data_IF_026775121501
#
_entry.id   IF_026775121501
#
_cell.length_a   1.000
_cell.length_b   1.000
_cell.length_c   1.000
_cell.angle_alpha   90.00
_cell.angle_beta   90.00
_cell.angle_gamma   90.00
#
_symmetry.space_group_name_H-M   'P 1'
#
loop_
_entity.id
_entity.type
_entity.pdbx_description
1 polymer ?
#
# COMPACT_ATOMS: atom_id res chain seq x y z
N UNK A 1 -12.83 25.52 -49.24
CA UNK A 1 -12.01 26.26 -47.72
C UNK A 1 -12.93 26.93 -47.13
N UNK A 2 -13.11 27.11 -45.66
CA UNK A 2 -14.05 27.95 -45.08
C UNK A 2 -13.15 29.16 -44.99
N UNK A 3 -14.03 30.67 -44.52
CA UNK A 3 -13.37 31.40 -43.57
C UNK A 3 -13.71 31.53 -42.59
N UNK A 4 -12.88 32.29 -41.25
CA UNK A 4 -13.14 32.19 -39.98
C UNK A 4 -13.89 33.63 -40.50
N UNK A 5 -15.00 33.58 -39.78
CA UNK A 5 -15.81 35.11 -39.59
C UNK A 5 -16.33 35.71 -38.49
N UNK A 6 -16.01 34.81 -37.51
CA UNK A 6 -15.78 35.42 -36.02
C UNK A 6 -15.28 34.48 -35.00
N UNK A 7 -14.50 34.90 -34.22
CA UNK A 7 -14.04 34.51 -32.79
C UNK A 7 -14.33 35.30 -30.98
N UNK A 8 -14.68 34.56 -31.01
CA UNK A 8 -15.46 35.09 -29.27
C UNK A 8 -15.47 34.04 -28.20
N UNK A 9 -15.08 34.95 -27.49
CA UNK A 9 -14.67 34.46 -25.97
C UNK A 9 -16.33 33.24 -25.56
N UNK A 10 -16.26 32.15 -24.74
CA UNK A 10 -16.89 31.72 -24.00
C UNK A 10 -16.76 32.09 -22.63
N UNK A 11 -18.33 32.25 -21.87
CA UNK A 11 -18.37 32.04 -20.22
C UNK A 11 -16.99 31.71 -19.30
N UNK A 12 -16.54 30.68 -20.06
CA UNK A 12 -15.46 29.88 -19.11
C UNK A 12 -14.26 30.40 -19.81
N UNK A 13 -13.17 30.93 -19.22
CA UNK A 13 -12.25 31.21 -19.33
C UNK A 13 -11.53 30.83 -19.59
N UNK A 14 -10.86 31.33 -21.50
CA UNK A 14 -9.41 30.15 -22.16
C UNK A 14 -10.21 29.09 -22.93
N UNK A 15 -11.97 29.65 -23.38
CA UNK A 15 -12.53 28.87 -24.30
C UNK A 15 -13.01 30.05 -25.59
N UNK A 16 -13.17 29.94 -27.03
CA UNK A 16 -13.60 30.48 -27.78
C UNK A 16 -14.51 29.35 -28.85
N UNK A 17 -15.15 30.31 -29.05
CA UNK A 17 -16.03 29.84 -30.21
C UNK A 17 -15.34 30.05 -31.55
N UNK A 18 -15.39 29.79 -32.46
CA UNK A 18 -15.25 29.50 -34.10
C UNK A 18 -16.46 29.77 -34.94
N UNK A 19 -16.58 30.30 -35.39
CA UNK A 19 -17.55 30.47 -36.68
C UNK A 19 -16.63 30.91 -37.85
N UNK A 20 -17.20 29.63 -38.64
CA UNK A 20 -17.12 29.80 -40.35
C UNK A 20 -17.87 30.07 -41.36
N UNK A 21 -17.97 30.71 -42.07
CA UNK A 21 -18.79 30.99 -42.94
C UNK A 21 -20.17 31.81 -42.49
N UNK A 22 -20.05 32.66 -41.23
CA UNK A 22 -21.11 32.95 -40.26
C UNK A 22 -21.80 31.40 -39.29
N UNK A 23 -21.36 31.00 -39.52
CA UNK A 23 -22.34 29.45 -39.14
C UNK A 23 -21.02 28.88 -37.88
N UNK A 24 -21.79 28.67 -36.68
CA UNK A 24 -20.66 28.35 -35.59
C UNK A 24 -20.30 26.44 -36.26
N UNK A 25 -18.60 26.54 -35.98
CA UNK A 25 -18.39 25.19 -36.57
C UNK A 25 -17.38 24.55 -35.26
N UNK A 26 -16.93 24.83 -34.49
CA UNK A 26 -16.18 24.62 -33.40
C UNK A 26 -15.81 25.61 -32.27
N UNK A 27 -15.03 24.74 -31.05
CA UNK A 27 -14.69 25.84 -29.96
C UNK A 27 -13.41 25.35 -30.10
N UNK A 28 -12.36 26.44 -29.55
CA UNK A 28 -10.66 26.33 -28.92
C UNK A 28 -10.38 26.40 -27.57
N UNK A 29 -9.63 26.22 -27.17
CA UNK A 29 -8.93 26.40 -26.41
C UNK A 29 -7.79 27.70 -26.81
N UNK A 30 -7.56 28.71 -25.62
CA UNK A 30 -6.69 29.53 -25.98
C UNK A 30 -5.20 28.82 -26.54
N UNK A 31 -4.85 27.55 -26.02
CA UNK A 31 -3.41 27.19 -26.78
C UNK A 31 -3.44 26.59 -28.43
N UNK A 32 -4.98 26.46 -28.68
CA UNK A 32 -5.11 26.09 -29.97
C UNK A 32 -5.38 27.15 -31.14
N UNK A 33 -5.99 27.99 -30.27
CA UNK A 33 -6.05 29.68 -30.68
C UNK A 33 -4.41 29.92 -31.24
N UNK A 34 -3.88 29.65 -30.07
CA UNK A 34 -2.40 30.57 -30.55
C UNK A 34 -1.54 29.63 -31.31
N UNK A 35 -1.82 28.33 -31.22
CA UNK A 35 -0.70 27.27 -32.32
C UNK A 35 -1.14 27.42 -33.31
N UNK A 36 -2.16 27.00 -34.38
CA UNK A 36 -3.21 27.36 -35.95
C UNK A 36 -3.24 28.94 -36.13
N UNK A 37 -3.19 29.25 -35.09
CA UNK A 37 -3.14 31.28 -35.41
C UNK A 37 -4.58 31.57 -35.76
N UNK A 38 -5.89 31.37 -35.15
CA UNK A 38 -7.16 31.05 -35.28
C UNK A 38 -7.79 32.66 -35.61
N UNK A 39 -7.40 33.64 -36.48
CA UNK A 39 -8.12 34.55 -36.69
C UNK A 39 -8.87 35.09 -37.07
N UNK A 40 -9.92 36.60 -37.55
CA UNK A 40 -10.84 36.56 -37.94
C UNK A 40 -10.31 36.48 -39.43
N UNK A 41 -10.64 36.25 -40.62
CA UNK A 41 -10.15 35.90 -42.03
C UNK A 41 -9.51 34.60 -42.36
N UNK A 42 -8.97 34.20 -41.77
CA UNK A 42 -8.00 32.92 -41.73
C UNK A 42 -9.38 31.86 -42.49
N UNK A 43 -8.58 31.37 -43.72
CA UNK A 43 -8.95 30.05 -44.54
C UNK A 43 -8.59 29.04 -43.80
N UNK A 44 -9.70 28.27 -43.58
CA UNK A 44 -9.14 26.83 -43.37
C UNK A 44 -9.53 25.42 -44.51
N UNK A 45 -8.88 24.69 -44.79
CA UNK A 45 -9.26 23.14 -45.34
C UNK A 45 -10.19 22.52 -44.33
N UNK A 46 -11.33 21.39 -44.63
CA UNK A 46 -11.56 20.39 -44.12
C UNK A 46 -10.68 19.81 -43.31
N UNK A 47 -9.07 19.69 -44.07
CA UNK A 47 -7.93 18.39 -43.37
C UNK A 47 -7.71 19.79 -42.18
N UNK A 48 -7.29 20.92 -42.15
CA UNK A 48 -7.23 21.81 -41.15
C UNK A 48 -7.68 21.54 -39.87
N UNK A 49 -9.01 21.64 -40.16
CA UNK A 49 -10.84 21.58 -39.04
C UNK A 49 -10.19 20.31 -38.42
N UNK A 50 -10.10 19.41 -38.96
CA UNK A 50 -9.76 18.04 -38.58
C UNK A 50 -8.58 18.01 -37.61
N UNK A 51 -7.07 18.62 -38.12
CA UNK A 51 -5.74 18.61 -37.41
C UNK A 51 -6.47 19.35 -36.23
N UNK A 52 -6.89 20.81 -36.20
CA UNK A 52 -7.13 21.77 -35.04
C UNK A 52 -8.02 21.12 -34.21
N UNK A 53 -9.05 20.14 -34.32
CA UNK A 53 -10.24 19.37 -33.65
C UNK A 53 -9.03 18.58 -32.70
N UNK A 54 -8.30 18.00 -33.48
CA UNK A 54 -7.07 17.07 -32.48
C UNK A 54 -6.42 17.33 -31.49
N UNK A 55 -5.60 18.70 -32.24
CA UNK A 55 -5.19 19.34 -31.17
C UNK A 55 -5.96 20.21 -29.68
N UNK A 56 -7.04 20.26 -29.96
CA UNK A 56 -7.88 21.00 -29.49
C UNK A 56 -8.23 19.73 -28.42
N UNK A 57 -8.52 18.29 -28.84
CA UNK A 57 -8.39 17.31 -27.63
C UNK A 57 -6.91 17.25 -26.98
N UNK A 58 -6.39 16.95 -27.61
CA UNK A 58 -5.00 16.60 -27.09
C UNK A 58 -4.35 17.52 -25.74
N UNK A 59 -4.53 19.05 -26.44
CA UNK A 59 -4.63 20.15 -25.48
C UNK A 59 -5.30 19.94 -23.90
N UNK A 60 -6.53 19.56 -24.20
CA UNK A 60 -7.54 19.83 -23.10
C UNK A 60 -6.76 18.35 -22.15
N UNK A 61 -6.97 17.19 -22.55
CA UNK A 61 -6.13 15.75 -22.15
C UNK A 61 -5.18 16.58 -21.46
N UNK A 62 -4.35 17.12 -21.94
CA UNK A 62 -3.07 17.82 -21.20
C UNK A 62 -3.10 18.50 -19.90
N UNK A 63 -4.19 19.48 -20.57
CA UNK A 63 -4.54 20.30 -18.94
C UNK A 63 -5.38 19.30 -17.59
N UNK A 64 -5.98 18.72 -18.18
CA UNK A 64 -6.69 18.11 -17.36
C UNK A 64 -5.65 17.04 -16.99
N UNK A 65 -4.65 16.49 -17.32
CA UNK A 65 -3.02 15.54 -16.73
C UNK A 65 -2.82 16.81 -15.90
N UNK A 66 -2.44 17.70 -16.18
CA UNK A 66 -1.60 18.77 -15.53
C UNK A 66 -1.68 18.97 -14.03
N UNK A 67 -3.23 19.35 -14.45
CA UNK A 67 -4.21 19.87 -12.79
C UNK A 67 -4.00 18.58 -11.95
N UNK A 68 -4.07 17.46 -12.75
CA UNK A 68 -4.44 16.28 -12.37
C UNK A 68 -3.00 15.96 -11.30
N UNK A 69 -1.86 16.27 -11.94
CA UNK A 69 -0.44 15.92 -11.09
C UNK A 69 -0.10 16.94 -10.34
N UNK A 70 -0.75 17.94 -10.33
CA UNK A 70 -0.25 19.35 -9.22
C UNK A 70 -0.85 18.98 -7.86
N UNK A 71 -1.48 18.03 -7.72
CA UNK A 71 -2.81 18.01 -5.99
C UNK A 71 -0.93 16.80 -5.34
N UNK A 72 -1.09 15.88 -6.01
CA UNK A 72 0.10 14.99 -5.70
C UNK A 72 0.64 13.77 -6.73
N UNK A 73 1.89 13.23 -6.61
CA UNK A 73 1.87 12.31 -7.55
C UNK A 73 1.30 10.89 -7.62
N UNK A 74 1.44 10.76 -8.87
CA UNK A 74 0.03 9.67 -9.68
C UNK A 74 1.33 8.65 -10.27
N UNK A 75 0.66 7.12 -10.39
CA UNK A 75 1.20 6.55 -11.25
C UNK A 75 0.68 6.83 -12.66
N UNK A 76 1.13 5.93 -13.63
CA UNK A 76 0.58 6.54 -15.57
C UNK A 76 -0.75 5.85 -15.28
N UNK A 77 -1.39 4.63 -14.51
CA UNK A 77 -2.60 4.04 -14.62
C UNK A 77 -3.50 4.95 -14.43
N UNK A 78 -2.86 5.46 -12.91
CA UNK A 78 -4.10 6.55 -12.21
C UNK A 78 -4.64 7.50 -13.08
N UNK A 79 -3.11 8.30 -14.11
CA UNK A 79 -3.33 9.58 -14.74
C UNK A 79 -4.55 8.66 -16.05
N UNK A 80 -3.95 7.92 -16.81
CA UNK A 80 -4.97 6.93 -17.41
C UNK A 80 -6.32 7.12 -17.28
N UNK A 81 -7.04 6.50 -15.95
CA UNK A 81 -8.21 6.38 -15.48
C UNK A 81 -8.73 7.52 -15.32
N UNK A 82 -8.25 8.59 -15.11
CA UNK A 82 -8.65 9.95 -14.85
C UNK A 82 -9.14 10.45 -16.13
N UNK A 83 -8.20 10.66 -17.09
CA UNK A 83 -8.74 10.83 -18.39
C UNK A 83 -9.64 10.25 -18.64
N UNK A 84 -9.54 8.91 -18.54
CA UNK A 84 -10.95 7.84 -19.30
C UNK A 84 -12.06 8.32 -18.88
N UNK A 85 -12.30 8.44 -17.61
CA UNK A 85 -13.45 9.63 -16.96
C UNK A 85 -13.90 10.72 -17.72
N UNK A 86 -12.92 11.57 -18.48
CA UNK A 86 -13.04 12.01 -18.78
C UNK A 86 -13.80 12.45 -20.15
N UNK A 87 -14.32 11.25 -20.72
CA UNK A 87 -14.57 10.79 -21.85
C UNK A 87 -14.09 11.51 -22.81
N UNK A 88 -12.17 11.40 -22.38
CA UNK A 88 -11.40 11.85 -23.63
C UNK A 88 -10.82 10.43 -24.53
N UNK A 89 -10.28 10.50 -26.17
CA UNK A 89 -10.24 9.43 -26.78
C UNK A 89 -8.98 9.08 -26.37
N UNK A 90 -8.64 7.47 -26.40
CA UNK A 90 -7.49 6.93 -26.03
C UNK A 90 -5.79 7.86 -26.90
N UNK A 91 -6.45 8.17 -28.07
CA UNK A 91 -4.80 9.09 -28.30
C UNK A 91 -4.57 10.12 -28.00
N UNK A 92 -5.66 10.94 -27.59
CA UNK A 92 -5.48 12.15 -26.61
C UNK A 92 -5.03 11.28 -25.56
N UNK A 93 -4.99 10.74 -24.89
CA UNK A 93 -4.96 10.37 -23.28
C UNK A 93 -3.31 10.06 -23.50
N UNK A 94 -3.13 9.41 -24.37
CA UNK A 94 -1.87 8.34 -24.78
C UNK A 94 -0.75 9.56 -25.19
N UNK A 95 -1.23 10.55 -25.66
CA UNK A 95 -0.60 12.15 -26.37
C UNK A 95 -0.69 12.25 -24.49
N UNK A 96 -1.17 13.13 -24.12
CA UNK A 96 -1.14 13.39 -22.49
C UNK A 96 0.04 12.49 -21.75
N UNK A 97 -0.41 11.72 -21.70
CA UNK A 97 0.43 10.43 -20.91
C UNK A 97 2.16 10.59 -21.23
N UNK A 98 2.54 10.80 -22.88
CA UNK A 98 3.43 10.79 -23.27
C UNK A 98 4.43 12.06 -23.10
N UNK A 99 3.52 13.15 -23.52
CA UNK A 99 4.11 14.64 -23.05
C UNK A 99 4.65 14.69 -20.92
N UNK A 100 3.76 13.97 -20.60
CA UNK A 100 4.39 14.21 -19.09
C UNK A 100 5.49 13.21 -18.86
N UNK A 101 5.58 12.37 -19.24
CA UNK A 101 6.64 11.23 -19.15
C UNK A 101 7.77 11.76 -19.55
N UNK A 102 7.87 12.71 -20.89
CA UNK A 102 9.10 13.10 -21.49
C UNK A 102 9.57 14.31 -20.31
N UNK A 103 8.27 15.07 -20.52
CA UNK A 103 8.52 16.52 -18.93
C UNK A 103 8.79 15.98 -17.71
N UNK A 104 8.88 14.24 -17.21
CA UNK A 104 9.50 13.92 -16.16
C UNK A 104 8.24 13.91 -14.99
N UNK A 105 7.33 14.60 -15.48
CA UNK A 105 5.93 14.84 -14.43
C UNK A 105 5.21 13.29 -13.58
N UNK A 106 5.63 12.54 -15.21
CA UNK A 106 5.07 10.77 -14.87
C UNK A 106 5.92 10.04 -14.99
N UNK A 107 6.53 9.29 -14.16
CA UNK A 107 7.65 8.75 -13.62
C UNK A 107 6.85 7.37 -12.54
N UNK A 108 6.88 5.76 -12.99
CA UNK A 108 6.26 5.12 -12.37
C UNK A 108 7.55 4.43 -11.79
N UNK A 109 8.55 4.46 -12.07
CA UNK A 109 9.55 4.35 -10.88
C UNK A 109 9.84 5.35 -9.66
N UNK A 110 10.01 6.22 -10.47
CA UNK A 110 10.39 7.94 -8.77
C UNK A 110 8.52 7.44 -8.27
N UNK A 111 7.77 7.01 -8.71
CA UNK A 111 6.65 6.63 -7.79
C UNK A 111 7.16 5.19 -6.88
N UNK A 112 7.37 4.19 -7.33
CA UNK A 112 7.30 3.17 -6.48
C UNK A 112 8.80 3.63 -5.63
N UNK A 113 9.76 4.61 -5.84
CA UNK A 113 10.43 4.69 -4.83
C UNK A 113 10.55 5.57 -3.77
N UNK A 114 9.05 6.90 -3.91
CA UNK A 114 8.61 7.48 -2.94
C UNK A 114 7.76 6.92 -2.19
N UNK A 115 6.90 6.14 -2.80
CA UNK A 115 5.92 4.89 -1.81
C UNK A 115 6.83 3.97 -0.87
N UNK A 116 7.97 2.98 -1.47
CA UNK A 116 8.63 2.21 -0.59
C UNK A 116 9.32 3.54 0.80
N UNK A 117 9.75 4.24 -0.08
CA UNK A 117 10.81 5.81 1.36
C UNK A 117 9.47 6.05 2.26
N UNK A 118 8.38 6.35 2.02
CA UNK A 118 7.26 6.29 2.68
C UNK A 118 6.79 4.99 3.69
N UNK A 119 6.96 3.90 3.58
CA UNK A 119 6.50 2.94 3.75
C UNK A 119 7.96 2.63 5.32
N UNK A 120 9.43 2.28 4.51
CA UNK A 120 10.43 2.64 5.61
C UNK A 120 10.16 3.40 6.74
N UNK A 121 9.96 4.57 6.29
CA UNK A 121 9.65 5.89 7.02
C UNK A 121 8.29 5.66 8.21
N UNK A 122 7.19 5.66 8.01
CA UNK A 122 6.31 5.42 8.74
C UNK A 122 5.29 4.09 8.52
N UNK A 123 5.63 3.28 7.90
CA UNK A 123 5.07 2.17 7.45
C UNK A 123 5.20 1.15 8.20
N UNK A 124 4.44 -0.14 7.63
CA UNK A 124 4.75 -1.81 8.43
C UNK A 124 4.90 -2.57 7.99
N UNK A 125 4.92 -2.46 6.34
CA UNK A 125 4.72 -4.16 5.05
C UNK A 125 6.39 -3.84 4.82
N UNK A 126 6.32 -5.28 4.85
CA UNK A 126 7.44 -5.68 4.18
C UNK A 126 7.11 -5.41 2.51
N UNK A 127 8.37 -6.07 1.93
CA UNK A 127 9.17 -6.01 0.33
C UNK A 127 7.59 -6.51 -0.37
N UNK A 128 7.14 -7.95 0.01
CA UNK A 128 5.92 -8.19 -0.98
C UNK A 128 4.74 -7.45 -0.86
N UNK A 129 4.42 -6.90 0.46
CA UNK A 129 3.15 -6.18 0.86
C UNK A 129 3.36 -5.08 0.00
N UNK A 130 4.29 -4.36 0.15
CA UNK A 130 4.75 -3.20 -0.64
C UNK A 130 4.48 -3.47 -1.97
N UNK A 131 5.39 -4.63 -2.46
CA UNK A 131 4.99 -4.99 -4.31
C UNK A 131 3.73 -5.15 -4.46
N UNK A 132 3.18 -6.01 -4.19
CA UNK A 132 1.65 -5.87 -4.47
C UNK A 132 0.66 -4.58 -3.83
N UNK A 133 0.70 -3.69 -3.35
CA UNK A 133 0.35 -2.74 -3.33
C UNK A 133 1.02 -1.96 -4.78
N UNK A 134 2.31 -1.86 -5.05
CA UNK A 134 2.16 -0.93 -6.34
C UNK A 134 1.87 -1.97 -7.49
N UNK A 135 1.98 -3.39 -7.08
CA UNK A 135 0.94 -3.91 -8.65
C UNK A 135 -0.18 -3.84 -8.54
N UNK A 136 -0.78 -3.12 -7.17
CA UNK A 136 -2.91 -2.73 -7.18
C UNK A 136 -2.54 -1.51 -8.26
N UNK A 137 -1.95 -0.77 -7.63
CA UNK A 137 -1.53 0.72 -8.72
C UNK A 137 -1.06 0.98 -9.71
N UNK A 138 -1.22 -0.41 -10.59
CA UNK A 138 -0.45 -0.63 -11.67
C UNK A 138 1.04 -0.38 -12.27
N UNK A 139 1.82 -0.18 -10.78
CA UNK A 139 3.38 -0.08 -11.60
C UNK A 139 3.83 -0.97 -11.84
N UNK A 140 4.52 -1.10 -13.46
CA UNK A 140 5.02 -2.30 -13.83
C UNK A 140 5.97 -2.71 -13.19
N UNK A 141 6.25 -4.13 -13.02
CA UNK A 141 6.97 -5.19 -12.18
C UNK A 141 8.56 -4.69 -12.00
N UNK A 142 8.84 -4.57 -13.48
CA UNK A 142 10.19 -3.75 -13.38
C UNK A 142 10.99 -2.50 -12.97
N UNK A 143 10.19 -1.71 -12.67
CA UNK A 143 10.01 -0.60 -11.67
C UNK A 143 9.93 -1.12 -10.34
N UNK A 144 9.20 -1.76 -10.37
CA UNK A 144 9.02 -2.44 -8.44
C UNK A 144 10.07 -3.14 -8.33
N UNK A 145 10.87 -3.85 -9.01
CA UNK A 145 11.65 -4.97 -9.13
C UNK A 145 13.07 -3.99 -8.65
N UNK A 146 13.12 -3.29 -9.31
CA UNK A 146 14.75 -2.23 -9.41
C UNK A 146 14.31 -1.05 -8.16
N UNK A 147 13.39 -0.79 -7.80
CA UNK A 147 13.24 0.12 -6.34
C UNK A 147 13.15 -0.67 -5.58
N UNK A 148 12.69 -1.65 -5.23
CA UNK A 148 12.79 -2.59 -4.07
C UNK A 148 14.32 -2.95 -3.88
N UNK A 149 15.34 -3.03 -5.45
CA UNK A 149 16.41 -3.51 -5.02
C UNK A 149 17.78 -2.02 -4.89
N UNK A 150 16.91 -0.71 -4.62
CA UNK A 150 18.05 -0.11 -4.35
C UNK A 150 18.12 -0.05 -2.16
N UNK A 151 16.98 -0.46 -1.73
CA UNK A 151 16.68 -0.54 -0.24
C UNK A 151 17.50 -1.79 0.36
N UNK A 152 18.08 -1.44 1.11
CA UNK A 152 18.72 -2.29 2.17
C UNK A 152 17.97 -3.54 2.84
N UNK A 153 18.57 -4.17 3.43
CA UNK A 153 17.93 -5.17 3.97
C UNK A 153 18.23 -5.14 5.51
N UNK A 154 18.91 -3.83 5.63
CA UNK A 154 18.79 -3.40 7.12
C UNK A 154 17.16 -2.71 7.27
N UNK A 155 17.37 -1.74 6.03
CA UNK A 155 15.94 -1.00 6.62
C UNK A 155 15.27 -1.85 6.82
N UNK A 156 14.82 -3.02 5.60
CA UNK A 156 13.33 -3.46 6.34
C UNK A 156 13.62 -4.15 7.19
N UNK A 157 14.72 -4.87 8.19
CA UNK A 157 14.72 -5.40 9.45
C UNK A 157 13.85 -3.99 10.60
N UNK A 158 14.47 -3.06 10.56
CA UNK A 158 14.10 -1.89 11.36
C UNK A 158 12.41 -1.56 11.19
N UNK A 159 11.40 -2.01 9.96
CA UNK A 159 10.45 -1.35 10.01
C UNK A 159 9.79 -3.18 10.17
N UNK A 160 10.35 -3.78 10.54
CA UNK A 160 9.95 -5.40 10.91
C UNK A 160 9.89 -5.18 12.64
N UNK A 161 11.47 -4.40 12.91
CA UNK A 161 11.07 -4.58 14.45
C UNK A 161 10.04 -3.77 14.94
N UNK A 162 9.71 -2.69 14.37
CA UNK A 162 8.52 -1.61 14.38
C UNK A 162 7.33 -2.10 14.82
N UNK A 163 7.03 -2.76 13.73
CA UNK A 163 5.97 -3.90 13.88
C UNK A 163 5.46 -4.79 14.60
N UNK A 164 6.31 -5.40 15.44
CA UNK A 164 6.41 -6.24 16.32
C UNK A 164 6.70 -5.85 17.81
N UNK A 165 7.51 -4.82 17.51
CA UNK A 165 8.01 -4.02 19.00
C UNK A 165 6.89 -4.13 20.10
N UNK A 166 5.28 -3.83 19.89
CA UNK A 166 4.44 -4.18 20.88
C UNK A 166 4.05 -5.72 21.19
N UNK A 167 4.65 -6.48 20.39
CA UNK A 167 4.43 -8.01 20.94
C UNK A 167 5.31 -8.82 21.81
N UNK A 168 6.57 -7.89 22.25
CA UNK A 168 7.31 -7.96 23.35
C UNK A 168 6.59 -7.69 24.75
N UNK A 169 5.31 -7.19 25.03
CA UNK A 169 4.67 -6.54 25.96
C UNK A 169 4.03 -8.00 26.41
N UNK A 170 3.94 -8.87 25.64
CA UNK A 170 3.32 -10.00 25.92
C UNK A 170 4.49 -11.33 26.53
N UNK A 171 5.33 -11.40 26.37
CA UNK A 171 6.42 -11.78 27.40
C UNK A 171 5.81 -11.91 28.85
N UNK A 172 6.18 -12.77 29.68
CA UNK A 172 5.45 -13.32 31.03
C UNK A 172 3.77 -13.18 31.49
N UNK A 173 3.12 -13.33 29.80
CA UNK A 173 1.44 -13.47 29.91
C UNK A 173 1.32 -14.52 28.68
N UNK A 174 1.88 -14.49 27.97
CA UNK A 174 2.02 -16.21 27.32
C UNK A 174 3.44 -16.70 27.01
N UNK A 175 3.58 -18.05 26.35
CA UNK A 175 4.84 -18.54 26.87
C UNK A 175 5.82 -18.10 25.91
N UNK A 176 7.10 -18.05 25.95
CA UNK A 176 8.10 -17.10 25.04
C UNK A 176 7.49 -17.69 23.59
N UNK A 177 7.54 -18.98 23.28
CA UNK A 177 7.57 -19.82 21.94
C UNK A 177 5.90 -19.36 20.94
N UNK A 178 5.05 -19.30 22.07
CA UNK A 178 4.13 -18.53 21.66
C UNK A 178 4.06 -17.40 21.23
N UNK A 179 5.02 -16.14 21.72
CA UNK A 179 5.34 -14.74 21.24
C UNK A 179 6.09 -14.92 20.18
N UNK A 180 7.15 -15.81 20.15
CA UNK A 180 7.93 -15.60 18.57
C UNK A 180 7.22 -16.16 17.63
N UNK A 181 6.29 -17.36 17.59
CA UNK A 181 5.10 -17.52 16.97
C UNK A 181 4.27 -16.58 16.24
N UNK A 182 3.93 -15.47 17.14
CA UNK A 182 3.00 -14.54 17.03
C UNK A 182 3.60 -13.74 16.01
N UNK A 183 5.03 -13.41 16.80
CA UNK A 183 5.78 -12.29 15.87
C UNK A 183 6.16 -12.41 14.10
N UNK A 184 6.35 -14.28 14.52
CA UNK A 184 6.61 -14.66 12.84
C UNK A 184 5.70 -14.79 11.76
N UNK A 185 4.23 -14.78 12.55
CA UNK A 185 3.08 -14.78 11.82
C UNK A 185 3.08 -13.58 11.58
N UNK A 186 3.09 -12.39 11.79
CA UNK A 186 2.64 -11.07 12.04
C UNK A 186 3.49 -10.43 10.56
N UNK A 187 5.14 -10.85 10.67
CA UNK A 187 5.73 -10.37 9.45
C UNK A 187 5.48 -11.06 8.55
N UNK A 188 5.34 -12.30 8.70
CA UNK A 188 4.90 -12.67 6.98
C UNK A 188 3.46 -12.21 6.55
N UNK A 189 2.24 -11.69 7.15
CA UNK A 189 1.13 -11.50 6.86
C UNK A 189 1.34 -10.35 6.20
N UNK A 190 2.40 -9.39 6.80
CA UNK A 190 2.96 -8.30 6.72
C UNK A 190 3.77 -8.06 5.35
N UNK A 191 4.43 -9.32 4.90
CA UNK A 191 4.57 -9.58 3.38
C UNK A 191 6.48 -9.59 3.73
N UNK A 192 6.55 -9.81 4.91
CA UNK A 192 8.41 -10.47 5.15
C UNK A 192 8.78 -11.74 4.50
N UNK A 193 9.81 -12.23 3.79
CA UNK A 193 9.83 -12.93 3.37
C UNK A 193 10.61 -13.96 4.99
N UNK A 194 11.03 -15.22 5.00
CA UNK A 194 11.21 -16.51 5.70
C UNK A 194 12.84 -15.58 6.43
N UNK A 195 13.30 -15.16 5.32
CA UNK A 195 15.31 -15.13 5.32
C UNK A 195 14.88 -14.10 6.59
N UNK A 196 14.59 -12.90 6.13
CA UNK A 196 14.51 -11.50 6.84
C UNK A 196 13.60 -11.66 8.07
N UNK A 197 12.28 -12.76 8.40
CA UNK A 197 11.88 -12.37 9.29
C UNK A 197 12.65 -13.66 10.52
N UNK A 198 13.89 -13.81 9.84
CA UNK A 198 14.22 -14.92 11.14
C UNK A 198 15.42 -14.42 11.78
N UNK A 199 16.31 -13.03 10.66
CA UNK A 199 16.95 -12.37 10.83
C UNK A 199 16.42 -10.89 12.13
N UNK A 200 14.96 -10.65 11.72
CA UNK A 200 14.50 -9.25 12.75
C UNK A 200 14.32 -10.04 14.06
N UNK A 201 13.69 -11.66 14.10
CA UNK A 201 13.36 -12.47 15.42
C UNK A 201 14.63 -12.50 16.31
N UNK A 202 15.72 -12.97 15.21
CA UNK A 202 16.92 -12.92 16.31
C UNK A 202 18.32 -11.99 16.62
N UNK A 203 17.61 -10.81 15.88
CA UNK A 203 18.25 -9.71 16.06
C UNK A 203 17.37 -8.83 17.28
N UNK A 204 16.06 -9.52 17.83
CA UNK A 204 15.26 -8.58 18.48
C UNK A 204 15.89 -8.97 20.12
N UNK A 205 16.73 -9.71 20.51
CA UNK A 205 17.61 -10.35 20.99
C UNK A 205 16.39 -10.88 22.44
N UNK A 206 15.28 -12.03 21.81
CA UNK A 206 14.42 -12.18 22.66
C UNK A 206 15.32 -13.54 23.79
N UNK A 207 14.90 -12.94 25.29
CA UNK A 207 15.84 -14.10 26.44
C UNK A 207 14.76 -14.55 27.02
N UNK A 208 14.51 -15.84 26.69
CA UNK A 208 13.64 -16.65 28.04
C UNK A 208 14.00 -16.66 29.23
N UNK A 209 13.73 -15.72 29.32
CA UNK A 209 13.74 -16.07 31.19
C UNK A 209 13.15 -16.95 31.87
N UNK A 210 13.52 -17.58 32.67
CA UNK A 210 12.56 -19.20 33.48
C UNK A 210 11.68 -18.40 34.07
N UNK A 211 12.02 -17.17 34.96
CA UNK A 211 10.96 -16.39 35.90
C UNK A 211 9.78 -15.74 35.05
N UNK A 212 9.84 -15.25 33.79
CA UNK A 212 8.95 -15.05 32.95
C UNK A 212 8.13 -16.16 32.17
N UNK A 213 8.74 -17.19 32.12
CA UNK A 213 7.75 -18.61 31.47
C UNK A 213 7.14 -18.85 32.40
N UNK A 214 7.62 -19.19 33.93
CA UNK A 214 6.89 -19.90 34.98
C UNK A 214 5.93 -18.83 35.28
N UNK A 215 5.74 -17.71 35.31
CA UNK A 215 4.74 -16.81 35.24
C UNK A 215 3.75 -16.59 34.34
N UNK A 216 3.97 -16.83 33.01
CA UNK A 216 3.32 -16.99 31.63
C UNK A 216 2.68 -18.49 32.17
N UNK A 217 3.24 -19.31 32.40
CA UNK A 217 2.56 -20.90 32.61
C UNK A 217 1.30 -21.05 34.12
N UNK A 218 1.82 -19.94 35.09
CA UNK A 218 0.90 -19.76 36.33
C UNK A 218 -0.12 -19.26 35.89
N UNK A 219 -0.06 -18.17 34.66
CA UNK A 219 -1.57 -17.20 34.42
C UNK A 219 -2.21 -18.02 33.63
N UNK A 220 -1.90 -18.53 32.32
CA UNK A 220 -2.54 -19.89 31.39
C UNK A 220 -2.87 -21.09 32.03
N UNK A 221 -2.06 -21.78 32.92
CA UNK A 221 -2.45 -22.92 33.86
C UNK A 221 -3.58 -22.62 34.40
N UNK A 222 -3.75 -21.34 35.28
CA UNK A 222 -5.23 -21.10 35.81
C UNK A 222 -6.37 -20.78 35.56
N UNK A 223 -5.94 -20.31 34.12
CA UNK A 223 -6.87 -19.82 33.34
C UNK A 223 -7.27 -21.33 32.45
N UNK A 224 -6.36 -22.36 32.16
CA UNK A 224 -6.80 -23.82 31.81
C UNK A 224 -7.92 -24.51 33.02
N UNK A 225 -7.16 -24.57 34.25
CA UNK A 225 -7.70 -25.30 35.47
C UNK A 225 -9.34 -24.78 35.27
N UNK A 226 -9.36 -23.62 35.99
CA UNK A 226 -11.19 -23.06 35.63
C UNK A 226 -12.02 -23.23 34.29
N UNK A 227 -11.29 -23.17 32.99
CA UNK A 227 -11.77 -23.75 32.43
C UNK A 227 -12.57 -25.40 32.45
N UNK A 228 -11.73 -26.45 32.67
CA UNK A 228 -12.01 -27.42 33.06
C UNK A 228 -12.12 -28.36 34.56
N UNK A 229 -12.28 -27.32 35.50
CA UNK A 229 -12.35 -27.55 37.02
C UNK A 229 -13.49 -28.43 36.82
N UNK A 230 -14.71 -29.05 36.23
CA UNK A 230 -15.81 -30.06 36.33
C UNK A 230 -15.58 -31.04 35.54
N UNK A 231 -14.07 -31.43 35.59
CA UNK A 231 -14.08 -32.58 34.83
C UNK A 231 -13.90 -33.50 36.04
N UNK A 232 -13.73 -34.88 36.04
CA UNK A 232 -12.95 -35.56 36.72
C UNK A 232 -11.14 -35.35 36.44
N UNK A 233 -10.28 -35.68 37.85
CA UNK A 233 -9.23 -35.58 37.74
C UNK A 233 -8.22 -35.73 36.39
N UNK A 234 -8.41 -37.09 36.21
CA UNK A 234 -7.49 -37.68 34.40
C UNK A 234 -8.05 -36.80 33.69
N UNK A 235 -8.99 -36.54 32.83
CA UNK A 235 -9.76 -35.82 32.35
C UNK A 235 -9.57 -34.57 32.43
N UNK A 236 -9.15 -33.31 33.42
CA UNK A 236 -8.90 -32.23 33.75
C UNK A 236 -7.64 -32.40 33.89
N UNK A 237 -6.82 -33.01 33.96
CA UNK A 237 -4.95 -32.78 33.79
C UNK A 237 -4.60 -33.18 32.23
N UNK A 238 -5.22 -34.09 31.37
CA UNK A 238 -5.18 -34.25 30.15
C UNK A 238 -5.77 -32.79 29.21
N UNK A 239 -6.74 -32.22 29.93
CA UNK A 239 -7.08 -31.06 28.88
C UNK A 239 -6.46 -30.29 29.19
N UNK A 240 -5.85 -29.74 30.59
CA UNK A 240 -4.93 -28.98 30.60
C UNK A 240 -3.62 -28.96 30.18
N UNK A 241 -2.83 -29.91 29.84
CA UNK A 241 -2.13 -30.62 29.13
C UNK A 241 -2.23 -29.97 27.78
N UNK A 242 -3.05 -30.45 27.00
CA UNK A 242 -3.46 -30.14 25.51
C UNK A 242 -3.62 -29.01 25.74
N UNK A 243 -4.17 -28.16 26.33
CA UNK A 243 -4.45 -26.28 26.29
C UNK A 243 -3.00 -26.07 26.18
N UNK A 244 -2.34 -26.43 27.61
CA UNK A 244 -0.66 -25.80 27.89
C UNK A 244 0.29 -25.86 26.66
N UNK A 245 -0.05 -26.83 26.10
CA UNK A 245 0.94 -27.42 25.17
C UNK A 245 0.82 -26.88 23.52
N UNK A 246 -0.72 -26.64 23.25
CA UNK A 246 -0.87 -25.91 22.43
C UNK A 246 -0.72 -24.48 22.10
N UNK A 247 -0.56 -23.39 23.96
CA UNK A 247 -0.15 -22.45 23.90
C UNK A 247 1.39 -22.26 23.85
N UNK A 248 2.15 -23.25 23.36
CA UNK A 248 3.76 -23.35 23.36
C UNK A 248 4.65 -23.68 24.58
N UNK A 249 3.74 -24.16 25.73
CA UNK A 249 4.84 -24.41 26.79
C UNK A 249 5.35 -25.90 27.05
N UNK A 250 6.58 -26.09 27.04
CA UNK A 250 7.33 -27.26 27.08
C UNK A 250 7.03 -28.98 27.82
N UNK A 251 6.81 -29.86 27.04
CA UNK A 251 6.31 -30.94 28.33
C UNK A 251 6.62 -30.74 29.54
N UNK A 252 8.01 -30.47 29.57
CA UNK A 252 8.82 -30.14 31.18
C UNK A 252 7.83 -29.26 32.29
N UNK A 253 7.49 -27.91 31.57
CA UNK A 253 6.92 -27.08 31.83
C UNK A 253 5.55 -27.19 32.19
N UNK A 254 5.20 -28.10 31.92
CA UNK A 254 3.65 -28.52 31.99
C UNK A 254 3.82 -29.78 32.94
N UNK A 255 4.64 -30.30 32.97
CA UNK A 255 4.58 -31.93 33.98
C UNK A 255 4.91 -30.86 35.12
N UNK A 256 5.65 -29.95 35.81
CA UNK A 256 5.76 -28.85 36.63
C UNK A 256 4.80 -28.27 37.17
N UNK A 257 3.98 -27.58 36.32
CA UNK A 257 2.43 -27.18 36.65
C UNK A 257 1.79 -28.08 37.30
N UNK A 258 1.72 -29.53 36.94
CA UNK A 258 0.80 -30.27 36.87
C UNK A 258 1.22 -30.90 38.56
N UNK A 259 2.43 -31.50 38.70
CA UNK A 259 3.32 -31.30 39.71
C UNK A 259 2.85 -30.13 41.09
N UNK A 260 2.35 -29.18 40.90
CA UNK A 260 2.10 -28.57 41.47
C UNK A 260 3.44 -27.49 42.09
N UNK A 261 4.62 -27.18 41.22
CA UNK A 261 5.72 -26.82 41.44
C UNK A 261 5.73 -25.47 41.30
N UNK A 262 4.73 -24.91 40.41
CA UNK A 262 4.66 -23.57 39.31
C UNK A 262 3.62 -22.91 40.29
N UNK A 263 2.81 -23.49 41.07
CA UNK A 263 1.65 -22.63 41.78
C UNK A 263 1.25 -24.03 42.51
N UNK A 264 0.87 -24.12 44.20
CA UNK A 264 0.57 -25.15 44.44
C UNK A 264 -0.56 -25.51 44.42
N UNK A 265 -0.84 -27.05 43.79
CA UNK A 265 -2.48 -27.57 44.07
C UNK A 265 -3.66 -26.45 44.98
N UNK A 266 -3.24 -26.46 46.43
CA UNK A 266 -4.40 -26.05 47.41
C UNK A 266 -4.57 -24.38 46.38
N UNK A 267 -3.78 -23.80 46.25
CA UNK A 267 -3.61 -22.77 45.37
C UNK A 267 -4.52 -22.78 44.33
N UNK A 268 -4.50 -23.56 43.64
CA UNK A 268 -5.52 -23.73 42.21
C UNK A 268 -6.86 -24.17 42.39
N UNK A 269 -7.19 -25.06 43.80
CA UNK A 269 -8.65 -24.84 43.78
C UNK A 269 -9.38 -24.04 44.65
N UNK A 270 -8.71 -22.68 44.88
CA UNK A 270 -9.29 -21.40 45.65
C UNK A 270 -10.02 -20.76 44.25
N UNK A 271 -9.69 -20.89 42.76
CA UNK A 271 -9.85 -20.24 41.53
C UNK A 271 -11.33 -20.98 41.67
#
# INVERSE_FOLDING_TARGET
MSKITKVSAQKRSGRYNIFLDDKYAFSASERTLTEFRLFKGSELTDKQIEQIKQFDTDAKASELAARYLSYQIRTVDEVRQYLVKHELSLEAIDSAINEFINLGYLNDFEYARLFIKNDLAVGQDGPASVAQKLRLKKVPDNNIEDALAEVSSEDWIEVGKRLIKSLKNQLGKIAFNEVKKKMTLKLLQHGFRTDLVQVIIDDLDLVNEETQEDEALKKQGIKAYKRFKRLDESQRKYKIRTYLYSHGFSNNDIDRFLAGEVISLSELDEY
#
